data_IF_698453603671
#
_entry.id   IF_698453603671
#
_cell.length_a   1.000
_cell.length_b   1.000
_cell.length_c   1.000
_cell.angle_alpha   90.00
_cell.angle_beta   90.00
_cell.angle_gamma   90.00
#
_symmetry.space_group_name_H-M   'P 1'
#
loop_
_entity.id
_entity.type
_entity.pdbx_description
1 polymer ?
#
# COMPACT_ATOMS: atom_id res chain seq x y z
N UNK A 1 17.97 -7.15 9.91
CA UNK A 1 17.22 -8.19 10.53
C UNK A 1 15.34 -8.10 9.82
N UNK A 2 15.90 -8.62 8.54
CA UNK A 2 14.63 -8.54 7.65
C UNK A 2 13.89 -10.33 7.64
N UNK A 3 13.57 -10.40 8.87
CA UNK A 3 12.36 -11.75 8.82
C UNK A 3 11.58 -12.00 10.14
N UNK A 4 10.79 -10.85 9.98
CA UNK A 4 10.09 -10.59 11.50
C UNK A 4 8.51 -10.63 10.64
N UNK A 5 7.39 -10.75 11.17
CA UNK A 5 5.75 -10.75 10.69
C UNK A 5 5.85 -9.85 9.74
N UNK A 6 5.99 -8.60 9.53
CA UNK A 6 6.10 -7.22 8.56
C UNK A 6 6.82 -8.08 7.49
N UNK A 7 8.01 -8.03 7.60
CA UNK A 7 9.20 -8.58 6.57
C UNK A 7 8.39 -9.59 6.00
N UNK A 8 7.88 -10.99 6.42
CA UNK A 8 7.30 -11.99 5.76
C UNK A 8 6.03 -11.70 4.70
N UNK A 9 5.27 -10.76 5.52
CA UNK A 9 3.90 -10.40 4.77
C UNK A 9 4.23 -9.61 3.63
N UNK A 10 5.24 -8.71 4.09
CA UNK A 10 5.98 -7.61 2.23
C UNK A 10 6.50 -8.62 1.40
N UNK A 11 7.42 -9.53 1.56
CA UNK A 11 8.14 -10.69 0.96
C UNK A 11 6.74 -11.11 -0.33
N UNK A 12 5.64 -11.66 0.71
CA UNK A 12 4.71 -12.18 -0.10
C UNK A 12 4.09 -11.30 -1.00
N UNK A 13 3.57 -9.69 -0.55
CA UNK A 13 2.51 -9.07 -0.79
C UNK A 13 3.48 -8.87 -1.75
N UNK A 14 4.94 -8.53 -2.36
CA UNK A 14 5.66 -8.42 -3.14
C UNK A 14 5.65 -9.74 -4.38
N UNK A 15 5.75 -10.49 -3.94
CA UNK A 15 5.78 -11.76 -4.51
C UNK A 15 4.42 -11.91 -5.43
N UNK A 16 3.34 -11.49 -4.80
CA UNK A 16 1.98 -11.62 -5.63
C UNK A 16 2.04 -10.34 -6.56
N UNK A 17 2.71 -9.27 -6.04
CA UNK A 17 2.87 -8.36 -7.56
C UNK A 17 3.44 -9.21 -8.91
N UNK A 18 4.28 -9.54 -8.36
CA UNK A 18 5.42 -9.99 -9.68
C UNK A 18 4.95 -11.46 -10.22
N UNK A 19 3.80 -12.20 -9.20
CA UNK A 19 3.08 -13.19 -10.25
C UNK A 19 1.77 -12.67 -11.02
N UNK A 20 1.63 -11.24 -11.26
CA UNK A 20 0.82 -11.21 -11.98
C UNK A 20 1.59 -10.75 -13.55
N UNK A 21 0.77 -11.81 -14.66
CA UNK A 21 1.43 -11.39 -16.67
C UNK A 21 2.36 -9.78 -16.57
N UNK A 22 0.91 -8.69 -16.40
CA UNK A 22 0.64 -7.83 -16.82
C UNK A 22 1.96 -7.22 -15.82
N UNK A 23 2.23 -7.19 -14.63
CA UNK A 23 3.41 -6.46 -13.95
C UNK A 23 4.60 -6.94 -14.58
N UNK A 24 4.73 -8.55 -14.57
CA UNK A 24 6.06 -9.12 -15.34
C UNK A 24 6.25 -8.19 -16.75
N UNK A 25 4.93 -8.00 -17.58
CA UNK A 25 5.43 -8.02 -18.91
C UNK A 25 6.14 -6.32 -18.60
N UNK A 26 5.13 -5.00 -18.31
CA UNK A 26 5.82 -3.42 -17.56
C UNK A 26 7.30 -3.82 -16.83
N UNK A 27 7.44 -4.86 -16.00
CA UNK A 27 9.18 -4.83 -15.31
C UNK A 27 9.75 -4.70 -16.15
N UNK A 28 9.86 -5.79 -17.63
CA UNK A 28 10.98 -5.54 -18.39
C UNK A 28 11.30 -4.40 -18.50
N UNK A 29 10.54 -3.22 -18.94
CA UNK A 29 10.42 -2.11 -18.93
C UNK A 29 10.53 -0.88 -18.17
N UNK A 30 10.10 -1.21 -16.97
CA UNK A 30 10.00 -0.42 -15.91
C UNK A 30 11.61 -0.74 -14.69
N UNK A 31 12.02 -1.80 -14.82
CA UNK A 31 13.47 -2.26 -14.33
C UNK A 31 14.29 -1.54 -14.41
N UNK A 32 15.10 -1.42 -15.85
CA UNK A 32 16.19 -0.46 -16.51
C UNK A 32 15.95 0.86 -16.39
N UNK A 33 14.82 1.89 -16.08
CA UNK A 33 14.51 2.91 -15.97
C UNK A 33 14.67 3.28 -14.68
N UNK A 34 13.82 2.31 -13.77
CA UNK A 34 14.41 2.48 -12.33
C UNK A 34 15.58 2.34 -11.61
N UNK A 35 16.31 1.44 -12.16
CA UNK A 35 17.67 1.31 -12.27
C UNK A 35 18.59 2.38 -12.56
N UNK A 36 18.22 3.38 -14.05
CA UNK A 36 18.35 4.23 -14.50
C UNK A 36 18.29 5.52 -13.65
N UNK A 37 17.46 5.55 -12.64
CA UNK A 37 17.48 6.99 -11.88
C UNK A 37 17.78 6.57 -10.59
N UNK A 38 17.86 5.31 -10.03
CA UNK A 38 19.20 4.81 -9.33
C UNK A 38 20.53 5.20 -9.14
N UNK A 39 20.92 5.04 -10.49
CA UNK A 39 22.21 5.09 -10.56
C UNK A 39 23.18 3.97 -10.08
N UNK A 40 24.30 4.26 -9.90
CA UNK A 40 25.31 3.22 -9.43
C UNK A 40 25.40 3.99 -7.70
N UNK A 41 25.76 3.43 -6.94
CA UNK A 41 25.80 3.35 -5.56
C UNK A 41 24.44 4.10 -5.12
N UNK A 42 23.63 4.23 -5.56
CA UNK A 42 22.25 5.24 -4.98
C UNK A 42 22.36 4.61 -3.41
N UNK A 43 21.30 5.90 -2.87
CA UNK A 43 21.44 6.33 -1.34
C UNK A 43 19.58 6.18 -1.04
N UNK A 44 19.34 6.64 0.01
CA UNK A 44 18.11 6.75 0.64
C UNK A 44 17.14 7.91 -0.35
N UNK A 45 18.04 8.45 -0.71
CA UNK A 45 17.33 9.96 -1.23
C UNK A 45 16.39 9.20 -2.76
N UNK A 46 17.44 8.58 -3.29
CA UNK A 46 17.48 8.27 -5.43
C UNK A 46 16.38 7.32 -4.96
N UNK A 47 16.25 6.29 -3.80
CA UNK A 47 15.25 5.21 -3.66
C UNK A 47 13.90 6.16 -3.49
N UNK A 48 14.10 7.06 -2.22
CA UNK A 48 12.87 8.05 -1.94
C UNK A 48 12.40 9.03 -3.54
N UNK A 49 13.19 9.13 -4.13
CA UNK A 49 12.71 10.35 -5.73
C UNK A 49 12.27 9.47 -6.61
N UNK A 50 12.19 8.09 -6.60
CA UNK A 50 11.56 7.44 -7.30
C UNK A 50 10.33 8.08 -7.65
N UNK A 51 9.65 8.18 -6.14
CA UNK A 51 8.14 8.57 -6.13
C UNK A 51 7.64 9.74 -7.43
N UNK A 52 8.60 10.64 -7.59
CA UNK A 52 8.68 11.67 -8.52
C UNK A 52 8.67 11.39 -9.92
N UNK A 53 9.10 10.19 -9.85
CA UNK A 53 9.36 9.78 -11.52
C UNK A 53 8.38 8.47 -11.81
N UNK A 54 7.45 7.85 -10.76
CA UNK A 54 6.63 6.61 -10.79
C UNK A 54 5.43 6.75 -12.49
N UNK A 55 5.12 8.38 -11.91
CA UNK A 55 4.33 8.45 -13.79
C UNK A 55 4.66 8.39 -15.29
N UNK A 56 6.52 8.79 -14.97
CA UNK A 56 7.09 8.72 -16.57
C UNK A 56 7.90 7.33 -16.41
N UNK A 57 7.92 6.22 -15.05
CA UNK A 57 7.72 4.71 -15.40
C UNK A 57 7.00 4.09 -15.93
N UNK A 58 5.83 4.51 -15.40
CA UNK A 58 4.88 3.93 -15.71
C UNK A 58 4.20 3.99 -17.03
N UNK A 59 4.37 5.25 -17.69
CA UNK A 59 3.91 5.77 -18.55
C UNK A 59 4.96 5.01 -19.98
N UNK A 60 6.16 4.94 -19.47
CA UNK A 60 7.44 4.05 -20.60
C UNK A 60 6.58 2.71 -21.12
N UNK A 61 5.37 2.61 -20.65
CA UNK A 61 4.63 0.84 -21.80
C UNK A 61 3.75 1.17 -21.95
N UNK A 62 2.82 2.66 -21.45
CA UNK A 62 1.86 3.23 -22.23
C UNK A 62 1.79 2.86 -23.42
N UNK A 63 1.05 1.77 -24.83
CA UNK A 63 0.97 2.71 -25.77
C UNK A 63 -0.09 3.44 -25.75
N UNK A 64 -0.72 3.82 -26.88
CA UNK A 64 -1.26 4.78 -27.73
C UNK A 64 -2.80 4.41 -27.98
N UNK A 65 -3.29 2.83 -27.66
CA UNK A 65 -4.61 2.30 -27.79
C UNK A 65 -5.45 3.03 -26.67
N UNK A 66 -6.73 2.94 -27.00
CA UNK A 66 -7.67 3.67 -25.82
C UNK A 66 -8.60 2.13 -25.97
N UNK A 67 -8.29 0.83 -25.59
CA UNK A 67 -9.33 -0.11 -25.45
C UNK A 67 -9.73 -0.30 -24.15
N UNK A 68 -11.09 -0.93 -23.67
CA UNK A 68 -11.24 -0.97 -22.54
C UNK A 68 -10.58 -2.07 -21.73
N UNK A 69 -10.11 -3.09 -22.46
CA UNK A 69 -8.89 -3.81 -22.00
C UNK A 69 -7.80 -3.66 -21.09
N UNK A 70 -7.40 -2.59 -21.66
CA UNK A 70 -6.31 -1.87 -21.48
C UNK A 70 -6.64 -1.12 -20.86
N UNK A 71 -7.73 -0.32 -20.47
CA UNK A 71 -7.91 1.06 -19.03
C UNK A 71 -7.66 0.03 -17.94
N UNK A 72 -8.24 -1.43 -17.44
CA UNK A 72 -7.94 -2.34 -16.75
C UNK A 72 -6.81 -2.75 -16.05
N UNK A 73 -6.10 -3.10 -17.01
CA UNK A 73 -4.50 -3.91 -17.52
C UNK A 73 -4.01 -2.42 -16.57
N UNK A 74 -4.34 -1.07 -17.23
CA UNK A 74 -3.50 -0.10 -16.83
C UNK A 74 -3.33 0.47 -15.63
N UNK A 75 -4.71 -0.32 -14.85
CA UNK A 75 -5.47 0.10 -13.70
C UNK A 75 -4.35 -0.73 -12.50
N UNK A 76 -4.72 -1.68 -12.83
CA UNK A 76 -3.89 -3.32 -12.05
C UNK A 76 -2.39 -2.94 -12.16
N UNK A 77 -1.35 -2.38 -13.18
CA UNK A 77 -0.43 -2.00 -13.58
C UNK A 77 0.04 -1.24 -12.41
N UNK A 78 -0.78 0.42 -12.68
CA UNK A 78 -0.69 1.43 -11.49
C UNK A 78 -0.83 1.08 -9.94
N UNK A 79 -1.50 0.45 -9.43
CA UNK A 79 -1.65 -0.39 -8.35
C UNK A 79 -0.68 -1.54 -8.30
N UNK A 80 0.45 -2.04 -8.63
CA UNK A 80 1.18 -2.56 -8.28
C UNK A 80 2.43 -1.80 -8.48
N UNK A 81 2.56 -0.77 -9.49
CA UNK A 81 3.44 0.02 -9.06
C UNK A 81 3.72 0.69 -7.83
N UNK A 82 2.90 1.53 -7.58
CA UNK A 82 2.51 2.18 -6.47
C UNK A 82 3.00 0.74 -5.36
N UNK A 83 2.26 -0.31 -5.06
CA UNK A 83 2.64 -1.21 -4.24
C UNK A 83 3.82 -1.95 -3.64
N UNK A 84 4.79 -1.63 -4.87
CA UNK A 84 6.10 -1.87 -5.08
C UNK A 84 6.75 -0.82 -4.36
N UNK A 85 6.42 0.61 -4.67
CA UNK A 85 7.49 1.27 -4.18
C UNK A 85 7.00 1.86 -3.07
N UNK A 86 6.00 1.78 -2.65
CA UNK A 86 5.41 1.99 -1.41
C UNK A 86 6.41 1.03 0.04
N UNK A 87 5.99 -0.65 -0.49
CA UNK A 87 6.55 -1.55 0.27
C UNK A 87 7.98 -1.18 0.20
N UNK A 88 9.02 -0.80 -0.92
CA UNK A 88 10.55 -0.78 -1.11
C UNK A 88 11.10 0.56 -0.08
N UNK A 89 10.09 1.57 -0.11
CA UNK A 89 10.44 2.55 1.10
C UNK A 89 10.35 2.11 2.06
N UNK A 90 9.67 1.47 2.50
CA UNK A 90 9.23 1.00 3.79
C UNK A 90 10.07 -0.40 4.33
N UNK A 91 10.94 -1.07 3.81
CA UNK A 91 11.54 -2.10 3.57
C UNK A 91 12.73 -1.95 5.36
N UNK A 92 12.03 -3.00 6.11
CA UNK A 92 12.27 -3.38 6.89
C UNK A 92 11.99 -2.69 8.40
N UNK A 93 10.90 -1.61 7.98
CA UNK A 93 9.95 -1.59 8.93
C UNK A 93 8.62 -2.01 9.34
N UNK A 94 8.05 -1.71 10.41
CA UNK A 94 6.23 -2.16 10.78
C UNK A 94 5.79 -1.54 9.54
N UNK A 95 5.60 -1.12 8.53
CA UNK A 95 4.59 -0.34 7.40
C UNK A 95 4.93 -1.66 6.41
N UNK A 96 3.39 -1.95 6.06
CA UNK A 96 3.74 -2.91 5.01
C UNK A 96 2.41 -2.72 3.74
N UNK A 97 2.80 -2.32 2.93
CA UNK A 97 1.16 -2.24 1.23
C UNK A 97 0.88 -3.35 0.88
N UNK A 98 -0.35 -3.92 1.05
CA UNK A 98 -0.69 -5.25 0.44
C UNK A 98 -1.70 -4.66 -0.67
N UNK A 99 -1.47 -5.68 -1.75
CA UNK A 99 -3.04 -4.98 -2.90
C UNK A 99 -3.76 -6.26 -3.12
N UNK A 100 -3.22 -7.47 -2.48
CA UNK A 100 -4.63 -8.97 -2.40
C UNK A 100 -4.77 -9.34 -1.02
N UNK A 101 -6.30 -8.81 -1.33
CA UNK A 101 -7.28 -8.46 -0.32
C UNK A 101 -7.24 -10.24 0.30
N UNK A 102 -6.97 -11.05 0.21
CA UNK A 102 -6.77 -12.29 0.50
C UNK A 102 -5.79 -12.39 1.77
N UNK A 103 -4.69 -11.52 2.01
CA UNK A 103 -3.58 -12.01 2.65
C UNK A 103 -3.30 -10.40 3.85
N UNK A 104 -4.60 -10.16 3.48
CA UNK A 104 -4.95 -8.94 4.54
C UNK A 104 -5.84 -9.49 5.99
N UNK A 105 -4.54 -9.50 7.04
CA UNK A 105 -5.07 -9.77 8.43
C UNK A 105 -6.73 -9.67 8.08
N UNK A 106 -7.62 -11.18 8.88
CA UNK A 106 -9.02 -11.09 9.11
C UNK A 106 -9.97 -9.82 9.46
N UNK A 107 -9.40 -9.32 10.43
CA UNK A 107 -10.21 -8.38 11.54
C UNK A 107 -9.90 -7.44 10.50
N UNK A 108 -8.59 -6.33 10.03
CA UNK A 108 -8.41 -5.77 8.92
C UNK A 108 -9.49 -6.11 7.40
N UNK A 109 -9.69 -6.72 7.35
CA UNK A 109 -10.70 -6.86 6.17
C UNK A 109 -11.99 -6.21 6.83
N UNK A 110 -12.38 -7.48 7.86
CA UNK A 110 -13.87 -6.74 8.45
C UNK A 110 -14.34 -5.37 9.00
N UNK A 111 -12.54 -4.58 9.41
CA UNK A 111 -12.77 -3.38 9.85
C UNK A 111 -13.36 -2.72 8.43
N UNK A 112 -12.58 -3.15 7.21
CA UNK A 112 -12.86 -1.81 6.07
C UNK A 112 -13.99 -2.15 5.98
N UNK A 113 -14.35 -3.21 5.86
CA UNK A 113 -15.48 -3.69 4.86
C UNK A 113 -16.93 -2.38 4.91
N UNK A 114 -17.40 -1.85 3.96
CA UNK A 114 -19.02 -1.54 3.72
C UNK A 114 -19.47 -1.98 3.36
N UNK A 115 -20.79 -2.41 4.28
CA UNK A 115 -21.85 -2.64 4.08
C UNK A 115 -23.23 -2.29 3.68
N UNK A 116 -23.43 -2.36 2.73
CA UNK A 116 -25.25 -2.14 1.89
C UNK A 116 -26.14 -2.79 2.41
N UNK A 117 -26.79 -2.94 3.45
CA UNK A 117 -27.80 -3.52 4.35
C UNK A 117 -27.17 -5.52 4.07
N UNK A 118 -27.32 -6.12 3.85
CA UNK A 118 -26.54 -7.36 4.07
C UNK A 118 -25.82 -7.35 2.80
N UNK A 119 -25.21 -6.77 2.27
CA UNK A 119 -24.24 -7.22 0.72
C UNK A 119 -23.04 -6.23 1.34
N UNK A 120 -21.94 -7.34 1.70
CA UNK A 120 -20.74 -6.68 2.22
C UNK A 120 -19.93 -6.51 0.73
N UNK A 121 -19.05 -5.35 0.95
CA UNK A 121 -18.40 -4.59 -0.21
C UNK A 121 -16.57 -4.49 0.40
N UNK A 122 -15.68 -5.15 -0.21
CA UNK A 122 -14.25 -4.99 0.05
C UNK A 122 -13.49 -4.38 -0.99
N UNK A 123 -14.46 -4.33 -2.09
CA UNK A 123 -13.80 -4.41 -3.44
C UNK A 123 -13.02 -3.18 -3.55
N UNK A 124 -13.31 -1.98 -3.00
CA UNK A 124 -12.55 -0.83 -3.30
C UNK A 124 -11.18 -0.74 -2.94
N UNK A 125 -10.93 -0.72 -2.15
CA UNK A 125 -9.66 -0.85 -1.36
C UNK A 125 -8.58 -1.39 -2.48
N UNK A 126 -7.72 -0.91 -3.66
CA UNK A 126 -6.55 -0.88 -4.37
C UNK A 126 -5.75 -1.73 -3.56
N UNK A 127 -5.13 -0.77 -2.60
CA UNK A 127 -3.88 -1.25 -1.52
C UNK A 127 -4.14 -0.62 -0.14
N UNK A 128 -4.25 -1.75 0.16
CA UNK A 128 -4.52 -2.00 2.10
C UNK A 128 -2.98 -1.59 3.15
N UNK A 129 -2.88 -0.57 3.23
CA UNK A 129 -1.25 -0.28 4.09
C UNK A 129 -1.60 -1.02 5.87
N UNK A 130 -0.79 -1.53 6.43
CA UNK A 130 -0.93 -2.22 8.05
C UNK A 130 0.13 -1.42 8.37
N UNK A 131 0.57 -0.46 9.26
CA UNK A 131 1.38 -0.32 10.59
C UNK A 131 1.10 -1.27 11.55
N UNK A 132 1.89 -2.05 11.37
CA UNK A 132 2.23 -3.27 12.53
C UNK A 132 2.06 -2.77 14.22
N UNK A 133 1.47 -2.73 15.22
CA UNK A 133 1.99 -2.53 16.28
C UNK A 133 3.20 -2.61 16.57
N UNK A 134 3.79 -1.65 17.80
CA UNK A 134 5.41 -1.73 18.33
C UNK A 134 5.58 -2.58 19.24
N UNK A 135 4.88 -4.00 19.79
CA UNK A 135 5.21 -5.11 19.90
C UNK A 135 6.34 -6.22 20.07
N UNK A 136 6.49 -7.03 20.87
CA UNK A 136 8.04 -8.04 20.36
C UNK A 136 7.44 -8.53 19.46
N UNK A 137 6.34 -9.35 19.01
CA UNK A 137 5.69 -10.28 18.28
C UNK A 137 6.07 -9.73 17.06
N UNK A 138 5.81 -8.48 16.59
CA UNK A 138 6.16 -7.88 15.41
C UNK A 138 7.77 -7.68 15.22
N UNK A 139 8.56 -7.56 16.23
CA UNK A 139 10.04 -7.27 16.15
C UNK A 139 10.91 -7.89 16.16
N UNK A 140 10.03 -9.48 16.72
CA UNK A 140 11.33 -10.55 16.83
C UNK A 140 11.29 -11.57 15.60
N UNK A 141 12.72 -11.88 15.30
CA UNK A 141 13.08 -12.75 14.51
C UNK A 141 12.06 -14.06 14.48
N UNK A 142 10.75 -13.89 13.47
CA UNK A 142 9.89 -15.20 12.79
C UNK A 142 10.34 -16.53 13.61
N UNK A 143 11.40 -17.07 13.43
CA UNK A 143 12.08 -18.53 13.95
C UNK A 143 12.01 -18.65 15.44
N UNK A 144 12.03 -17.53 16.28
CA UNK A 144 12.07 -17.04 17.49
C UNK A 144 10.60 -16.81 18.36
N UNK A 145 9.55 -16.92 17.58
CA UNK A 145 8.41 -16.46 17.83
C UNK A 145 7.94 -17.93 18.62
N UNK A 146 7.05 -17.42 19.78
CA UNK A 146 6.09 -18.42 20.34
C UNK A 146 5.02 -18.23 20.66
N UNK A 147 3.76 -18.20 19.16
CA UNK A 147 2.78 -17.37 19.48
C UNK A 147 1.53 -19.02 19.85
N UNK A 148 1.02 -18.51 20.77
CA UNK A 148 -0.11 -19.98 21.08
C UNK A 148 -1.63 -19.44 20.54
N UNK A 149 -2.56 -20.52 20.02
CA UNK A 149 -3.96 -19.98 19.70
C UNK A 149 -4.35 -20.18 21.08
N UNK A 150 -5.66 -19.66 21.01
CA UNK A 150 -6.80 -19.49 21.96
C UNK A 150 -6.99 -21.29 22.61
N UNK A 151 -6.08 -22.13 22.25
CA UNK A 151 -6.64 -23.80 22.58
C UNK A 151 -5.06 -23.73 22.85
N UNK A 152 -4.52 -22.80 23.39
CA UNK A 152 -2.90 -23.62 24.02
C UNK A 152 -2.09 -24.03 22.66
N UNK A 153 -1.95 -23.82 21.69
CA UNK A 153 -1.47 -24.39 20.45
C UNK A 153 -0.60 -23.49 19.50
N UNK A 154 0.53 -24.26 19.28
CA UNK A 154 1.54 -23.48 19.12
C UNK A 154 1.27 -23.16 17.57
N UNK A 155 1.02 -21.80 16.72
CA UNK A 155 1.06 -21.33 15.28
C UNK A 155 2.06 -21.31 15.23
N UNK A 156 2.90 -22.28 14.02
CA UNK A 156 4.18 -22.53 13.51
C UNK A 156 3.81 -21.16 12.53
N UNK A 157 4.82 -20.13 12.26
CA UNK A 157 5.06 -19.06 11.90
C UNK A 157 5.30 -19.67 9.60
N UNK A 158 5.54 -20.72 9.88
CA UNK A 158 5.97 -20.74 8.01
C UNK A 158 5.31 -22.44 8.21
N UNK A 159 4.26 -22.45 7.26
CA UNK A 159 3.86 -23.61 7.17
C UNK A 159 4.01 -23.89 5.14
N UNK A 160 4.80 -25.43 5.15
CA UNK A 160 4.85 -25.53 3.65
C UNK A 160 5.99 -24.60 3.06
N UNK A 161 6.60 -24.55 3.91
CA UNK A 161 7.18 -23.20 3.25
C UNK A 161 7.36 -21.71 3.04
N UNK A 162 5.82 -21.55 3.75
CA UNK A 162 5.17 -20.68 2.98
C UNK A 162 4.81 -19.77 4.49
N UNK A 163 4.77 -18.21 4.28
CA UNK A 163 4.29 -17.37 5.37
C UNK A 163 3.30 -17.90 5.83
N UNK A 164 2.24 -18.42 7.56
CA UNK A 164 1.35 -18.89 7.74
C UNK A 164 0.69 -17.65 8.41
N UNK A 165 -0.40 -17.24 7.32
CA UNK A 165 -1.61 -16.17 7.67
C UNK A 165 -2.01 -16.24 8.83
N UNK A 166 -2.35 -17.58 9.61
CA UNK A 166 -3.29 -17.37 10.86
C UNK A 166 -2.52 -17.02 11.76
N UNK A 167 -0.82 -16.96 11.60
CA UNK A 167 -0.27 -16.14 12.82
C UNK A 167 -0.83 -14.69 12.37
N UNK A 168 -0.87 -14.46 11.58
CA UNK A 168 -1.28 -12.83 11.20
C UNK A 168 -2.64 -12.13 12.21
N UNK A 169 -3.80 -13.36 11.59
CA UNK A 169 -5.37 -13.47 11.56
C UNK A 169 -5.18 -13.35 13.10
N UNK A 170 -4.52 -14.09 13.79
CA UNK A 170 -4.46 -14.09 15.44
C UNK A 170 -4.06 -12.64 16.28
N UNK A 171 -3.10 -12.50 15.49
CA UNK A 171 -2.37 -11.38 16.22
C UNK A 171 -2.87 -10.01 15.53
N UNK A 172 -3.44 -10.21 14.80
CA UNK A 172 -4.46 -9.04 14.32
C UNK A 172 -5.58 -8.98 14.86
N UNK A 173 -6.17 -10.07 15.42
CA UNK A 173 -7.51 -10.45 16.29
C UNK A 173 -7.02 -9.78 17.30
N UNK A 174 -5.97 -10.33 18.04
CA UNK A 174 -5.71 -10.01 19.94
C UNK A 174 -5.22 -8.32 19.93
N UNK A 175 -4.45 -7.50 19.18
CA UNK A 175 -3.98 -6.55 18.78
C UNK A 175 -4.27 -5.32 18.00
N UNK A 176 -6.02 -5.62 17.53
CA UNK A 176 -6.46 -5.07 16.44
C UNK A 176 -6.54 -3.18 16.75
N UNK A 177 -6.87 -2.94 18.27
CA UNK A 177 -6.55 -1.16 18.63
C UNK A 177 -5.46 -0.73 18.34
N UNK A 178 -4.33 -1.48 18.25
CA UNK A 178 -3.17 -0.81 17.71
C UNK A 178 -2.26 -0.74 16.96
N UNK A 179 -3.43 -1.56 15.51
CA UNK A 179 -3.35 -0.96 14.15
C UNK A 179 -3.23 0.20 13.44
N UNK A 180 -2.90 0.81 12.83
CA UNK A 180 -3.09 1.78 11.92
C UNK A 180 -3.39 1.28 10.64
N UNK A 181 -4.75 1.69 9.90
CA UNK A 181 -5.12 0.78 8.78
C UNK A 181 -4.87 2.32 7.58
N UNK A 182 -4.26 1.97 6.76
CA UNK A 182 -4.31 3.08 5.23
C UNK A 182 -5.04 2.37 4.18
N UNK A 183 -5.89 3.16 4.02
CA UNK A 183 -6.49 2.42 2.27
C UNK A 183 -6.21 3.61 1.45
N UNK A 184 -5.32 2.73 0.36
CA UNK A 184 -5.07 4.06 -0.66
C UNK A 184 -5.97 3.54 -2.26
N UNK A 185 -6.44 4.61 -2.49
CA UNK A 185 -7.27 4.13 -3.82
C UNK A 185 -6.16 4.60 -5.37
N UNK A 186 -5.89 3.91 -6.05
CA UNK A 186 -5.73 4.21 -6.95
C UNK A 186 -6.31 4.72 -8.71
N UNK A 187 -5.59 5.61 -9.44
CA UNK A 187 -6.40 5.27 -10.22
C UNK A 187 -5.84 6.30 -11.65
N UNK A 188 -5.68 5.65 -12.69
CA UNK A 188 -4.86 6.43 -14.08
C UNK A 188 -5.81 7.53 -15.01
N UNK A 189 -6.80 7.87 -14.33
CA UNK A 189 -7.40 9.37 -14.75
C UNK A 189 -7.94 10.07 -13.31
N UNK A 190 -7.25 11.13 -13.30
CA UNK A 190 -7.91 12.11 -12.18
C UNK A 190 -9.38 12.35 -12.59
N UNK A 191 -9.90 13.44 -13.70
CA UNK A 191 -10.40 14.33 -13.81
C UNK A 191 -11.80 13.60 -13.64
N UNK A 192 -12.25 12.29 -14.16
CA UNK A 192 -13.38 11.28 -14.33
C UNK A 192 -13.74 10.88 -12.92
N UNK A 193 -12.71 10.77 -12.06
CA UNK A 193 -12.97 9.36 -11.12
C UNK A 193 -12.52 10.38 -9.60
N UNK A 194 -12.21 11.49 -9.78
CA UNK A 194 -11.55 12.15 -8.50
C UNK A 194 -13.31 12.15 -6.87
N UNK A 195 -14.54 11.96 -7.91
CA UNK A 195 -15.67 11.81 -7.29
C UNK A 195 -15.63 10.28 -5.81
N UNK A 196 -15.12 9.14 -6.67
CA UNK A 196 -14.57 7.80 -6.13
C UNK A 196 -13.87 8.07 -4.42
N UNK A 197 -12.90 8.44 -5.27
CA UNK A 197 -11.81 8.83 -3.52
C UNK A 197 -12.73 9.93 -2.65
N UNK A 198 -13.20 10.73 -2.99
CA UNK A 198 -13.90 11.73 -2.05
C UNK A 198 -15.03 11.10 -1.31
N UNK A 199 -15.83 10.18 -1.85
CA UNK A 199 -17.29 9.87 -1.59
C UNK A 199 -16.70 8.67 -0.41
N UNK A 200 -15.72 8.20 -1.07
CA UNK A 200 -15.40 6.63 0.37
C UNK A 200 -14.36 7.36 1.00
N UNK A 201 -14.09 8.58 1.67
CA UNK A 201 -13.24 9.25 2.41
C UNK A 201 -14.54 9.80 3.50
N UNK A 202 -15.37 10.19 2.28
CA UNK A 202 -16.64 10.72 3.49
C UNK A 202 -17.04 9.20 4.35
N UNK A 203 -17.63 8.07 3.44
CA UNK A 203 -18.36 7.43 3.69
C UNK A 203 -17.64 6.65 5.24
N UNK A 204 -15.86 6.70 5.11
CA UNK A 204 -15.20 6.11 6.25
C UNK A 204 -14.98 6.81 7.08
N UNK A 205 -15.30 8.27 7.22
CA UNK A 205 -15.02 9.06 8.27
C UNK A 205 -16.11 9.58 8.83
N UNK A 206 -18.03 8.99 8.25
CA UNK A 206 -18.78 9.23 8.85
C UNK A 206 -19.08 8.10 9.71
N UNK A 207 -18.28 6.67 9.77
CA UNK A 207 -18.79 5.57 10.05
C UNK A 207 -19.70 5.23 9.20
N UNK A 208 -20.30 5.29 8.49
CA UNK A 208 -21.50 4.89 7.64
C UNK A 208 -22.60 6.18 7.64
N UNK A 209 -23.90 5.43 6.98
CA UNK A 209 -24.86 6.44 7.00
C UNK A 209 -26.22 5.57 7.24
N UNK A 210 -26.39 5.19 8.89
CA UNK A 210 -26.86 4.31 9.09
C UNK A 210 -28.58 4.92 8.85
N UNK A 211 -29.22 5.50 8.42
CA UNK A 211 -30.45 6.02 7.84
C UNK A 211 -30.44 5.59 6.77
N UNK A 212 -29.11 4.61 5.71
CA UNK A 212 -29.71 4.48 4.61
C UNK A 212 -29.08 2.83 4.53
N UNK A 213 -28.41 2.15 5.48
CA UNK A 213 -28.10 0.77 5.65
C UNK A 213 -26.98 0.59 5.44
N UNK A 214 -26.26 2.07 5.14
CA UNK A 214 -24.66 1.80 4.85
C UNK A 214 -23.66 2.15 6.13
N UNK A 215 -23.21 0.66 6.85
CA UNK A 215 -22.35 1.06 8.14
C UNK A 215 -20.70 0.40 7.62
N UNK A 216 -20.06 0.50 8.50
CA UNK A 216 -18.82 -0.31 7.98
C UNK A 216 -18.05 -0.70 9.32
N UNK A 217 -17.06 -1.63 8.90
CA UNK A 217 -16.93 -2.89 9.87
C UNK A 217 -17.98 -4.47 9.78
N UNK A 218 -17.36 -5.43 10.18
CA UNK A 218 -18.12 -6.73 10.89
C UNK A 218 -17.53 -7.65 11.33
N UNK A 219 -18.03 -8.20 11.95
CA UNK A 219 -17.88 -9.41 13.31
C UNK A 219 -17.27 -8.79 14.46
N UNK A 220 -17.39 -7.58 14.76
CA UNK A 220 -17.11 -6.36 15.66
C UNK A 220 -15.87 -5.67 15.46
N UNK A 221 -15.32 -5.66 14.41
CA UNK A 221 -14.27 -5.26 14.21
C UNK A 221 -14.95 -3.84 13.32
N UNK A 222 -13.95 -2.63 13.48
CA UNK A 222 -14.90 -1.52 12.54
C UNK A 222 -13.40 -0.25 12.56
N UNK A 223 -13.19 0.16 12.01
CA UNK A 223 -11.80 1.12 11.53
C UNK A 223 -11.78 1.89 12.67
N UNK A 224 -12.97 2.68 13.27
CA UNK A 224 -12.89 3.60 14.59
C UNK A 224 -12.33 2.78 15.92
N UNK A 225 -12.44 1.57 16.43
CA UNK A 225 -11.67 0.96 16.74
C UNK A 225 -9.85 1.00 16.81
N UNK A 226 -9.34 0.60 15.35
CA UNK A 226 -8.33 1.04 15.30
C UNK A 226 -7.89 1.86 15.54
N UNK A 227 -6.03 1.82 16.01
CA UNK A 227 -5.14 3.15 16.40
C UNK A 227 -5.48 4.68 15.77
N UNK A 228 -5.19 3.95 14.18
CA UNK A 228 -5.77 5.28 13.34
C UNK A 228 -6.22 4.68 11.74
N UNK A 229 -6.94 5.61 11.21
CA UNK A 229 -7.36 5.02 10.09
C UNK A 229 -6.88 6.54 9.03
N UNK A 230 -6.58 6.38 7.94
CA UNK A 230 -6.24 7.04 6.98
C UNK A 230 -6.90 6.25 4.87
N UNK A 231 -7.26 7.40 4.44
CA UNK A 231 -7.73 7.22 3.39
C UNK A 231 -7.11 8.08 2.01
N UNK A 232 -6.34 7.49 1.34
CA UNK A 232 -5.37 8.46 0.65
C UNK A 232 -5.84 8.17 -0.79
N UNK A 233 -5.60 8.89 -2.00
CA UNK A 233 -5.62 9.05 -3.26
C UNK A 233 -4.69 9.09 -3.91
N UNK A 234 -4.01 7.92 -4.50
CA UNK A 234 -2.81 8.11 -5.75
C UNK A 234 -3.36 8.07 -7.17
N UNK A 235 -2.62 9.08 -7.60
CA UNK A 235 -3.18 9.10 -9.45
C UNK A 235 -1.92 8.99 -10.43
N UNK A 236 -1.87 8.57 -11.23
CA UNK A 236 -0.91 8.89 -12.82
C UNK A 236 -2.34 9.54 -13.91
N UNK A 237 -1.72 10.90 -13.91
CA UNK A 237 -2.86 11.46 -14.75
C UNK A 237 -2.77 11.42 -16.15
N UNK A 238 -3.25 10.27 -16.65
CA UNK A 238 -3.11 9.56 -17.94
C UNK A 238 -3.55 10.82 -19.10
N UNK A 239 -4.33 11.93 -18.90
CA UNK A 239 -4.75 12.65 -19.81
C UNK A 239 -3.67 13.52 -20.22
N UNK A 240 -3.23 13.30 -21.49
CA UNK A 240 -2.06 13.95 -22.31
C UNK A 240 -2.21 15.41 -21.70
N UNK A 241 -1.09 16.07 -21.96
CA UNK A 241 -1.44 17.74 -21.96
C UNK A 241 -2.33 18.51 -20.80
N UNK A 242 -2.53 17.62 -19.63
CA UNK A 242 -3.58 18.52 -18.83
C UNK A 242 -2.45 19.06 -17.89
N UNK A 243 -2.44 20.35 -17.66
CA UNK A 243 -2.26 21.23 -16.72
C UNK A 243 -3.42 21.15 -15.20
N UNK A 244 -3.33 20.89 -14.32
CA UNK A 244 -3.85 20.52 -13.70
C UNK A 244 -3.97 22.11 -12.91
N UNK A 245 -5.08 23.05 -12.44
CA UNK A 245 -5.36 23.69 -12.56
C UNK A 245 -5.89 23.72 -10.90
N UNK A 246 -4.94 24.59 -9.65
CA UNK A 246 -5.34 24.15 -8.34
C UNK A 246 -7.03 24.47 -7.94
N UNK A 247 -7.27 25.32 -8.55
CA UNK A 247 -9.68 25.92 -8.56
C UNK A 247 -9.82 24.85 -8.77
N UNK A 248 -9.51 23.40 -10.24
CA UNK A 248 -10.43 22.81 -10.75
C UNK A 248 -11.05 21.95 -10.22
N UNK A 249 -12.27 21.67 -10.21
CA UNK A 249 -12.94 20.68 -9.23
C UNK A 249 -12.51 19.46 -8.82
N UNK A 250 -12.13 18.83 -9.63
CA UNK A 250 -10.81 17.29 -9.19
C UNK A 250 -10.16 17.50 -8.57
N UNK A 251 -9.02 18.91 -8.88
CA UNK A 251 -8.54 18.86 -7.57
C UNK A 251 -9.14 19.38 -6.08
N UNK A 252 -9.97 20.24 -6.18
CA UNK A 252 -10.62 20.14 -4.88
C UNK A 252 -11.62 19.36 -3.93
N UNK A 253 -12.18 18.21 -5.07
CA UNK A 253 -12.47 16.93 -4.92
C UNK A 253 -11.75 16.05 -3.66
N UNK A 254 -10.09 16.11 -4.16
CA UNK A 254 -9.42 15.35 -3.14
C UNK A 254 -8.53 15.86 -2.35
N UNK A 255 -9.01 17.48 -2.53
CA UNK A 255 -7.70 18.11 -1.43
C UNK A 255 -8.06 17.95 0.07
N UNK A 256 -9.24 17.18 0.86
CA UNK A 256 -9.26 17.01 1.83
C UNK A 256 -9.11 15.36 2.24
N UNK A 257 -8.81 14.89 1.52
CA UNK A 257 -8.66 13.05 1.43
C UNK A 257 -7.99 13.15 3.21
N UNK A 258 -8.60 12.27 3.71
CA UNK A 258 -7.87 11.91 5.47
C UNK A 258 -6.61 11.28 5.64
N UNK A 259 -6.07 10.83 4.15
CA UNK A 259 -4.95 10.59 4.39
C UNK A 259 -3.92 11.30 2.68
N UNK A 260 -4.68 11.91 2.39
CA UNK A 260 -4.07 12.87 1.29
C UNK A 260 -4.28 12.86 -0.07
N UNK A 261 -3.66 13.60 -0.98
CA UNK A 261 -3.74 13.41 -2.45
C UNK A 261 -2.52 13.47 -2.81
N UNK A 262 -2.03 12.54 -3.67
CA UNK A 262 -0.86 12.28 -4.21
C UNK A 262 -0.87 11.61 -5.48
N UNK A 263 0.53 11.80 -6.29
CA UNK A 263 0.57 11.46 -7.65
C UNK A 263 2.38 10.81 -7.84
N UNK A 264 2.39 10.56 -8.69
CA UNK A 264 3.64 9.90 -9.21
C UNK A 264 4.30 10.94 -9.75
N UNK A 265 4.32 12.17 -9.71
CA UNK A 265 5.41 13.66 -9.88
C UNK A 265 5.69 14.28 -8.75
N UNK A 266 6.33 15.44 -8.90
CA UNK A 266 6.72 16.24 -8.43
C UNK A 266 5.71 17.07 -7.58
N UNK A 267 5.55 17.16 -6.54
CA UNK A 267 4.58 17.87 -5.73
C UNK A 267 4.41 19.30 -6.29
N UNK A 268 3.06 19.82 -6.75
CA UNK A 268 2.22 20.78 -7.32
C UNK A 268 1.71 21.49 -6.24
N UNK A 269 2.12 22.60 -5.77
CA UNK A 269 1.56 23.04 -4.54
C UNK A 269 0.33 23.37 -5.09
N UNK A 270 -0.67 22.97 -4.26
CA UNK A 270 -2.57 23.09 -4.40
C UNK A 270 -3.01 22.37 -5.13
N UNK A 271 -2.04 21.06 -5.67
CA UNK A 271 -2.83 20.32 -6.68
C UNK A 271 -2.55 19.06 -6.24
N UNK A 272 -1.09 18.54 -5.74
CA UNK A 272 -1.05 16.64 -5.57
C UNK A 272 0.46 16.88 -5.08
N UNK A 273 0.55 16.40 -3.99
CA UNK A 273 1.88 15.82 -3.43
C UNK A 273 2.27 14.69 -4.30
N UNK A 274 4.03 14.38 -3.85
CA UNK A 274 4.33 13.38 -4.76
C UNK A 274 3.93 12.53 -4.06
N UNK A 275 3.99 11.24 -4.32
CA UNK A 275 3.85 9.75 -3.11
C UNK A 275 5.18 9.91 -2.19
N UNK A 276 6.16 9.93 -2.48
CA UNK A 276 7.15 10.43 -1.51
C UNK A 276 6.95 10.77 -0.53
N UNK A 277 6.17 11.80 -0.16
CA UNK A 277 5.27 12.71 0.83
C UNK A 277 4.76 11.60 1.92
N UNK A 278 4.00 10.44 1.25
CA UNK A 278 2.85 9.67 1.90
C UNK A 278 3.26 8.96 3.27
N UNK A 279 4.91 8.91 2.94
CA UNK A 279 5.57 8.33 4.63
C UNK A 279 5.45 9.43 5.96
N UNK A 280 5.55 10.66 5.64
CA UNK A 280 5.68 11.92 6.53
C UNK A 280 4.04 11.75 7.01
N UNK A 281 3.35 12.49 6.22
CA UNK A 281 2.20 12.26 6.21
C UNK A 281 0.97 11.30 7.08
N UNK A 282 1.68 10.02 6.81
CA UNK A 282 0.73 8.93 7.41
C UNK A 282 1.38 7.66 8.04
N UNK A 283 2.60 7.50 7.99
CA UNK A 283 3.09 6.12 8.28
C UNK A 283 4.44 6.50 9.03
N UNK A 284 4.59 7.68 9.61
CA UNK A 284 5.75 7.83 10.10
C UNK A 284 5.73 6.94 11.69
N UNK A 285 5.06 6.50 12.40
CA UNK A 285 5.01 5.79 13.63
C UNK A 285 5.63 4.08 13.25
N UNK A 286 5.13 3.86 11.92
CA UNK A 286 5.49 2.36 11.72
C UNK A 286 7.14 2.13 11.58
N UNK A 287 8.13 3.63 11.25
CA UNK A 287 9.64 3.16 11.59
C UNK A 287 10.32 3.19 12.59
N UNK A 288 11.01 2.12 12.69
CA UNK A 288 11.79 1.60 13.58
C UNK A 288 13.07 2.51 14.35
N UNK A 289 13.42 3.39 13.21
CA UNK A 289 14.44 4.49 13.28
C UNK A 289 14.06 5.82 12.98
N UNK A 290 13.57 5.52 11.98
CA UNK A 290 13.45 6.41 11.11
C UNK A 290 13.32 6.37 9.26
N UNK A 291 12.44 6.61 8.64
CA UNK A 291 12.30 6.19 7.14
C UNK A 291 13.41 6.26 6.57
N UNK A 292 14.52 7.20 6.95
CA UNK A 292 16.10 7.09 6.27
C UNK A 292 16.91 6.34 6.35
N UNK A 293 16.80 6.22 7.73
CA UNK A 293 17.76 4.99 8.66
C UNK A 293 17.64 3.70 8.13
N UNK A 294 16.48 3.26 7.91
CA UNK A 294 15.84 2.51 7.75
C UNK A 294 15.77 1.67 6.41
N UNK A 295 15.71 2.77 5.42
CA UNK A 295 15.97 2.60 3.86
C UNK A 295 17.62 2.44 3.57
N UNK A 296 18.17 3.23 4.22
CA UNK A 296 19.81 3.18 4.37
C UNK A 296 20.26 1.68 4.73
N UNK A 297 19.73 1.66 5.59
CA UNK A 297 19.85 -0.02 6.22
C UNK A 297 19.41 -1.39 5.37
N UNK A 298 18.52 -1.22 4.19
CA UNK A 298 17.85 -1.66 3.82
C UNK A 298 18.78 -2.06 2.51
N UNK A 299 19.40 -0.74 1.78
CA UNK A 299 19.99 -0.57 0.65
C UNK A 299 21.01 -2.16 0.37
N UNK A 300 21.77 -2.85 1.38
CA UNK A 300 22.59 -3.76 0.96
C UNK A 300 21.94 -4.92 0.76
N UNK A 301 20.70 -4.74 1.10
CA UNK A 301 20.28 -6.40 0.82
C UNK A 301 18.93 -6.18 -0.27
N UNK A 302 18.77 -5.40 -1.12
CA UNK A 302 18.33 -5.24 -2.34
C UNK A 302 19.06 -6.00 -3.52
N UNK A 303 20.09 -6.66 -3.32
CA UNK A 303 20.91 -7.06 -4.32
C UNK A 303 20.26 -8.81 -4.27
N UNK A 304 20.68 -9.15 -5.66
CA UNK A 304 21.12 -10.50 -5.87
C UNK A 304 21.01 -11.81 -4.85
N UNK A 305 20.41 -12.32 -4.31
CA UNK A 305 20.36 -13.33 -3.25
C UNK A 305 20.89 -13.01 -1.86
N UNK A 306 19.79 -11.57 -2.22
CA UNK A 306 19.93 -10.98 -0.44
C UNK A 306 18.18 -11.35 0.26
N UNK A 307 18.40 -10.85 1.32
CA UNK A 307 17.12 -11.01 2.13
C UNK A 307 16.03 -10.12 1.29
N UNK A 308 16.10 -8.97 0.55
CA UNK A 308 15.08 -8.66 0.33
C UNK A 308 15.24 -8.50 -1.49
N UNK A 309 15.68 -9.31 -1.93
CA UNK A 309 15.97 -9.61 -3.87
C UNK A 309 14.79 -9.76 -4.05
N UNK A 310 13.57 -10.06 -3.70
CA UNK A 310 12.39 -10.31 -4.07
C UNK A 310 11.80 -8.82 -4.34
N UNK A 311 12.49 -7.45 -4.62
CA UNK A 311 12.71 -6.31 -5.37
C UNK A 311 12.68 -6.28 -6.00
N UNK A 312 13.13 -7.03 -6.96
CA UNK A 312 14.08 -7.35 -8.59
C UNK A 312 15.43 -6.29 -8.79
N UNK A 313 15.88 -5.57 -7.97
CA UNK A 313 16.90 -4.54 -7.71
C UNK A 313 18.20 -4.80 -8.21
N UNK A 314 17.90 -5.50 -9.36
CA UNK A 314 19.70 -6.50 -9.43
C UNK A 314 19.56 -6.55 -11.57
#
# INVERSE_FOLDING_TARGET
>A
MYNTIPDQLRKLAIENVFSTNTYQNCWRTWQPEILRLLGNNYTENEILNIGDHLSDIFRSTGGGGRGQGELSASGTAWESLVCWYINLCTAGSRVVAVKKMSIVPKAIQDAITVNYGNFACNTESDITILVFPDLPEYNTNINQLNILNNLGIQIQPILRNKFNLELTNHLAEKDFNQFEIGIIQCKTNWNDNAQIPMLWDMIYSAGGFRGRNITIGRNGYNIQNAQSFSYSFVTVPSNQNTVYNPNGVAVKRVTNLSGGNYWGNPSIQNVAKSLKEIFTNNFQSGSRTGLRTDIRAAIPELTANNSLSYFGLY
#
